data_IF_302475705742
#
_entry.id   IF_302475705742
#
_cell.length_a   1.000
_cell.length_b   1.000
_cell.length_c   1.000
_cell.angle_alpha   90.00
_cell.angle_beta   90.00
_cell.angle_gamma   90.00
#
_symmetry.space_group_name_H-M   'P 1'
#
loop_
_entity.id
_entity.type
_entity.pdbx_description
1 polymer ?
#
# COMPACT_ATOMS: atom_id res chain seq x y z
N UNK A 1 3.16 2.55 -3.61
CA UNK A 1 2.42 2.07 -4.52
C UNK A 1 1.14 1.15 -4.11
N UNK A 2 0.28 1.43 -4.75
CA UNK A 2 -1.64 0.54 -4.54
C UNK A 2 -2.11 0.61 -5.68
N UNK A 3 -1.68 -0.85 -6.04
CA UNK A 3 -2.97 -1.41 -6.99
C UNK A 3 -3.98 -1.79 -6.40
N UNK A 4 -5.05 -1.38 -7.30
CA UNK A 4 -6.51 -1.40 -6.71
C UNK A 4 -7.33 -1.85 -7.83
N UNK A 5 -8.29 -2.37 -7.81
CA UNK A 5 -9.41 -3.43 -8.34
C UNK A 5 -10.50 -3.90 -7.59
N UNK A 6 -11.64 -2.80 -8.13
CA UNK A 6 -12.80 -2.89 -7.21
C UNK A 6 -12.70 -2.27 -5.66
N UNK A 7 -12.05 -2.02 -5.23
CA UNK A 7 -12.11 -1.08 -3.55
C UNK A 7 -12.68 -0.56 -3.47
N UNK A 8 -13.78 0.28 -3.80
CA UNK A 8 -14.07 1.58 -3.66
C UNK A 8 -15.04 1.37 -2.12
N UNK A 9 -15.08 0.39 -1.46
CA UNK A 9 -15.42 0.42 0.08
C UNK A 9 -14.08 0.37 0.83
N UNK A 10 -12.51 0.21 0.62
CA UNK A 10 -11.65 0.35 1.59
C UNK A 10 -10.39 1.36 0.86
N UNK A 11 -10.95 1.58 -0.23
CA UNK A 11 -9.21 2.30 -0.76
C UNK A 11 -9.28 3.67 -0.05
N UNK A 12 -10.54 4.80 -0.01
CA UNK A 12 -10.32 5.93 0.74
C UNK A 12 -10.01 5.64 2.17
N UNK A 13 -10.22 4.51 2.72
CA UNK A 13 -9.29 4.46 4.20
C UNK A 13 -7.75 4.63 4.16
N UNK A 14 -7.32 3.66 2.93
CA UNK A 14 -6.22 3.17 2.45
C UNK A 14 -5.41 4.60 2.06
N UNK A 15 -5.70 5.26 1.25
CA UNK A 15 -5.25 6.82 0.87
C UNK A 15 -5.17 7.67 2.22
N UNK A 16 -6.28 7.71 3.01
CA UNK A 16 -6.56 8.25 4.13
C UNK A 16 -5.17 8.48 4.69
N UNK A 17 -5.20 7.27 5.16
CA UNK A 17 -4.11 6.45 5.81
C UNK A 17 -2.57 7.24 5.53
N UNK A 18 -2.71 6.48 4.00
CA UNK A 18 -0.78 6.83 3.47
C UNK A 18 -0.49 8.11 3.38
N UNK A 19 -1.68 9.53 3.26
CA UNK A 19 -1.49 10.80 3.74
C UNK A 19 -1.46 11.23 4.72
N UNK A 20 -1.31 10.55 5.85
CA UNK A 20 -1.50 10.44 7.16
C UNK A 20 -0.14 10.24 7.73
N UNK A 21 1.58 9.30 6.57
CA UNK A 21 2.33 8.77 7.24
C UNK A 21 3.39 9.65 7.49
N UNK A 22 4.03 9.60 8.81
CA UNK A 22 4.88 10.42 9.70
C UNK A 22 6.21 10.39 8.46
N UNK A 23 6.17 11.35 7.32
CA UNK A 23 7.19 11.45 6.14
C UNK A 23 7.17 12.83 5.58
N UNK A 24 7.87 13.44 5.40
CA UNK A 24 8.23 14.50 4.96
C UNK A 24 7.29 14.64 3.23
N UNK A 25 6.19 15.54 2.97
CA UNK A 25 5.52 15.44 2.10
C UNK A 25 6.11 15.36 1.00
N UNK A 26 7.20 16.02 0.36
CA UNK A 26 8.31 16.62 -0.69
C UNK A 26 8.93 15.28 -0.72
N UNK A 27 8.95 14.26 0.03
CA UNK A 27 10.08 13.41 0.08
C UNK A 27 9.07 12.08 -0.49
N UNK A 28 7.53 12.16 -0.43
CA UNK A 28 7.31 10.65 -1.12
C UNK A 28 5.94 11.29 -2.00
N UNK A 29 5.92 10.17 -2.63
CA UNK A 29 4.72 10.24 -3.77
C UNK A 29 3.67 9.41 -3.63
N UNK A 30 2.49 9.01 -4.04
CA UNK A 30 1.32 7.80 -3.37
C UNK A 30 0.67 7.81 -5.17
N UNK A 31 1.31 6.71 -5.60
CA UNK A 31 0.57 6.28 -6.58
C UNK A 31 -0.63 5.27 -6.87
N UNK A 32 -1.60 5.48 -6.62
CA UNK A 32 -3.36 4.60 -6.64
C UNK A 32 -2.98 4.04 -8.32
N UNK A 33 -3.08 2.78 -8.83
CA UNK A 33 -3.25 2.23 -10.11
C UNK A 33 -4.21 1.47 -10.00
N UNK A 34 -5.78 2.43 -10.31
CA UNK A 34 -6.83 2.02 -10.30
C UNK A 34 -6.61 0.86 -11.62
N UNK A 35 -6.79 -0.62 -12.06
CA UNK A 35 -6.77 -1.60 -12.52
C UNK A 35 -7.96 -1.85 -13.31
N UNK A 36 -8.08 -0.98 -13.95
CA UNK A 36 -9.59 -1.42 -14.54
C UNK A 36 -11.31 -1.91 -13.70
N UNK A 37 -11.35 -1.32 -12.80
CA UNK A 37 -12.29 -1.28 -12.10
C UNK A 37 -13.70 -0.91 -12.52
N UNK A 38 -14.46 -1.53 -12.07
CA UNK A 38 -15.76 -1.84 -12.88
C UNK A 38 -17.08 -0.65 -11.52
N UNK A 39 -16.62 -0.10 -10.40
CA UNK A 39 -17.30 0.05 -9.29
C UNK A 39 -16.78 1.77 -9.53
N UNK A 40 -17.54 2.26 -8.44
CA UNK A 40 -16.71 3.87 -8.23
C UNK A 40 -15.84 4.26 -7.42
N UNK A 41 -14.63 3.42 -7.61
CA UNK A 41 -13.19 3.54 -6.79
C UNK A 41 -12.92 4.42 -7.72
N UNK A 42 -12.88 4.75 -9.21
CA UNK A 42 -12.18 5.84 -9.89
C UNK A 42 -12.81 7.46 -9.35
N UNK A 43 -13.77 7.16 -9.20
CA UNK A 43 -14.92 8.49 -8.63
C UNK A 43 -14.09 9.24 -7.21
N UNK A 44 -14.13 7.73 -6.43
CA UNK A 44 -13.66 8.31 -5.05
C UNK A 44 -12.38 8.85 -5.08
N UNK A 45 -11.24 7.81 -6.07
CA UNK A 45 -9.78 8.62 -6.06
C UNK A 45 -10.11 10.13 -6.90
N UNK A 46 -10.28 10.36 -7.61
CA UNK A 46 -10.24 11.92 -8.00
C UNK A 46 -10.89 12.61 -7.11
N UNK A 47 -11.84 12.11 -5.72
CA UNK A 47 -12.52 13.73 -5.20
C UNK A 47 -11.32 13.63 -4.25
N UNK A 48 -10.32 12.36 -4.08
CA UNK A 48 -9.12 12.50 -2.68
C UNK A 48 -8.22 13.84 -3.50
N UNK A 49 -8.31 13.01 -4.94
CA UNK A 49 -6.85 13.86 -5.33
C UNK A 49 -7.81 15.17 -4.97
N UNK A 50 -8.47 15.75 -5.41
CA UNK A 50 -9.47 17.08 -4.90
C UNK A 50 -9.39 17.78 -3.71
N UNK A 51 -9.82 16.84 -2.86
CA UNK A 51 -9.27 17.85 -1.37
C UNK A 51 -7.88 17.66 -0.91
N UNK A 52 -7.14 16.53 -1.79
CA UNK A 52 -5.46 17.15 -1.29
C UNK A 52 -4.55 17.76 -2.48
N UNK A 53 -5.04 18.78 -2.50
CA UNK A 53 -3.74 19.14 -3.87
C UNK A 53 -2.74 19.66 -3.80
N UNK A 54 -2.03 19.70 -2.28
CA UNK A 54 -0.68 19.82 -1.71
C UNK A 54 -0.33 18.84 -1.61
N UNK A 55 -0.91 17.66 -1.92
CA UNK A 55 0.15 16.08 -2.20
C UNK A 55 0.29 15.89 -3.15
N UNK A 56 0.99 14.86 -2.81
CA UNK A 56 2.08 14.29 -4.72
C UNK A 56 0.69 12.40 -4.52
N UNK A 57 -0.34 13.62 -4.86
CA UNK A 57 -1.18 12.00 -5.38
C UNK A 57 -1.44 11.73 -6.69
N UNK A 58 -0.94 10.53 -7.51
CA UNK A 58 -1.33 10.48 -8.97
C UNK A 58 -2.15 8.95 -8.46
N UNK A 59 -2.99 9.43 -9.50
CA UNK A 59 -4.49 8.28 -9.35
C UNK A 59 -3.52 7.76 -11.34
N UNK A 60 -3.44 6.60 -11.42
CA UNK A 60 -3.50 6.16 -12.91
C UNK A 60 -4.84 4.73 -13.20
N UNK A 61 -5.64 5.70 -13.91
CA UNK A 61 -6.98 4.29 -14.04
C UNK A 61 -6.14 3.67 -15.89
N UNK A 62 -6.50 2.30 -15.72
CA UNK A 62 -6.24 1.87 -16.82
C UNK A 62 -7.57 0.98 -17.08
N UNK A 63 -7.39 0.32 -18.69
CA UNK A 63 -8.72 0.15 -19.45
C UNK A 63 -8.65 -1.22 -19.74
N UNK A 64 -9.83 -2.00 -19.97
CA UNK A 64 -9.38 -3.75 -20.30
C UNK A 64 -8.36 -3.85 -21.52
N UNK A 65 -7.76 -2.96 -22.14
CA UNK A 65 -6.70 -2.70 -23.20
C UNK A 65 -5.48 -3.23 -22.52
N UNK A 66 -4.86 -2.31 -21.32
CA UNK A 66 -3.87 -1.90 -20.43
C UNK A 66 -3.77 -2.54 -19.12
N UNK A 67 -5.31 -2.56 -19.04
CA UNK A 67 -5.60 -3.40 -17.38
C UNK A 67 -5.95 -4.82 -17.49
N UNK A 68 -6.18 -5.29 -15.96
CA UNK A 68 -6.49 -6.59 -16.11
C UNK A 68 -6.42 -7.85 -16.07
N UNK A 69 -4.75 -7.71 -16.14
CA UNK A 69 -3.55 -8.98 -16.19
C UNK A 69 -2.93 -9.32 -15.06
N UNK A 70 -3.72 -8.50 -13.71
CA UNK A 70 -3.38 -9.04 -12.83
C UNK A 70 -2.29 -8.13 -12.09
N UNK A 71 -1.86 -7.84 -11.09
CA UNK A 71 -1.18 -7.27 -9.39
C UNK A 71 -0.03 -6.62 -10.42
N UNK A 72 0.78 -7.66 -10.89
CA UNK A 72 2.04 -7.01 -11.50
C UNK A 72 2.11 -6.76 -12.72
N UNK A 73 1.06 -6.45 -13.46
CA UNK A 73 0.43 -5.27 -14.50
C UNK A 73 0.67 -3.98 -14.04
N UNK A 74 -0.34 -4.24 -13.30
CA UNK A 74 -0.30 -3.08 -12.24
C UNK A 74 0.71 -2.15 -11.93
N UNK A 75 1.43 -2.76 -11.32
CA UNK A 75 2.43 -2.45 -10.51
C UNK A 75 3.74 -2.29 -10.95
N UNK A 76 3.83 -2.45 -12.89
CA UNK A 76 4.70 -1.88 -13.76
C UNK A 76 4.63 -0.79 -14.15
N UNK A 77 3.16 -0.63 -14.56
CA UNK A 77 2.26 0.56 -14.79
C UNK A 77 3.02 1.90 -14.36
N UNK A 78 2.24 1.34 -12.82
CA UNK A 78 2.92 2.15 -11.43
C UNK A 78 4.28 2.74 -11.48
N UNK A 79 5.26 1.68 -12.21
CA UNK A 79 6.59 1.82 -11.86
C UNK A 79 7.54 2.88 -12.73
N UNK A 80 6.73 3.01 -14.01
CA UNK A 80 6.69 3.31 -15.04
C UNK A 80 6.67 5.33 -14.88
N UNK A 81 5.57 5.64 -13.67
CA UNK A 81 5.36 6.67 -13.44
C UNK A 81 5.78 6.90 -11.72
N UNK A 82 6.67 6.14 -11.30
CA UNK A 82 7.29 6.46 -10.18
C UNK A 82 8.59 7.27 -10.12
N UNK A 83 8.88 8.24 -9.23
CA UNK A 83 9.91 9.21 -9.28
C UNK A 83 11.09 8.54 -8.35
N UNK A 84 10.34 8.48 -7.09
CA UNK A 84 11.74 7.92 -5.96
C UNK A 84 12.40 6.50 -6.13
N UNK A 85 13.56 7.11 -5.28
CA UNK A 85 14.55 5.88 -5.37
C UNK A 85 14.24 4.57 -4.67
N UNK A 86 13.15 4.59 -3.69
CA UNK A 86 12.44 3.53 -3.48
C UNK A 86 11.23 3.54 -3.39
N UNK A 87 10.81 2.14 -3.69
CA UNK A 87 9.66 1.76 -4.08
C UNK A 87 9.00 1.08 -2.51
N UNK A 88 7.39 1.51 -1.91
CA UNK A 88 6.90 1.28 -1.03
C UNK A 88 5.32 0.68 -1.73
N UNK A 89 5.37 -1.20 -1.44
CA UNK A 89 4.07 -1.48 -1.83
C UNK A 89 3.13 -1.86 -0.93
N UNK A 90 1.79 -1.28 -1.19
CA UNK A 90 0.69 -1.69 -0.29
C UNK A 90 -0.33 -2.04 -1.26
N UNK A 91 -1.33 -3.05 -0.14
CA UNK A 91 -2.14 -3.59 -0.95
C UNK A 91 -3.56 -2.13 -0.48
N UNK A 92 -4.67 -2.19 -1.19
CA UNK A 92 -5.31 -1.11 -1.43
C UNK A 92 -7.06 -1.34 -0.29
N UNK A 93 -6.85 -2.17 1.07
CA UNK A 93 -7.25 -2.60 1.76
C UNK A 93 -6.56 -2.21 3.67
N UNK A 94 -4.95 -2.00 3.05
CA UNK A 94 -3.89 -2.06 4.30
C UNK A 94 -3.95 -0.52 4.65
N UNK A 95 -3.80 -0.60 5.95
CA UNK A 95 -3.65 1.20 6.47
C UNK A 95 -2.55 1.02 7.62
N UNK A 96 -1.30 1.73 6.53
CA UNK A 96 -0.59 1.31 7.69
C UNK A 96 -0.08 2.44 8.97
N UNK A 97 0.94 1.85 9.74
CA UNK A 97 0.73 2.80 11.19
C UNK A 97 1.52 3.79 10.66
N UNK A 98 1.42 4.81 11.44
CA UNK A 98 1.53 6.43 11.16
C UNK A 98 2.93 6.17 10.77
N UNK A 99 4.10 6.01 11.35
CA UNK A 99 5.45 5.58 11.78
C UNK A 99 5.80 4.51 10.57
N UNK A 100 5.26 3.70 9.93
CA UNK A 100 5.56 2.04 9.19
C UNK A 100 6.30 2.97 8.02
N UNK A 101 6.44 4.00 6.70
CA UNK A 101 6.88 3.97 5.66
C UNK A 101 8.32 4.61 6.46
N UNK A 102 8.59 5.75 7.62
CA UNK A 102 9.72 6.09 8.33
C UNK A 102 10.99 4.58 8.66
N UNK A 103 10.09 3.75 9.35
CA UNK A 103 10.84 2.69 9.91
C UNK A 103 11.33 1.63 9.05
N UNK A 104 10.58 1.52 7.66
CA UNK A 104 11.18 0.53 6.45
C UNK A 104 12.28 1.55 5.87
N UNK A 105 11.97 2.64 5.68
CA UNK A 105 12.97 3.29 4.91
C UNK A 105 14.26 3.08 5.68
N UNK A 106 14.42 3.50 6.77
CA UNK A 106 15.49 3.78 7.83
C UNK A 106 16.03 2.09 7.86
N UNK A 107 15.69 0.74 8.13
CA UNK A 107 16.05 0.03 7.91
C UNK A 107 16.61 -0.61 6.62
N UNK A 108 16.01 -0.02 5.37
CA UNK A 108 16.15 -0.26 4.08
C UNK A 108 17.71 0.39 3.52
N UNK A 109 17.72 1.10 4.18
CA UNK A 109 18.51 2.19 4.44
C UNK A 109 20.24 2.00 5.10
N UNK A 110 19.88 1.25 5.84
CA UNK A 110 20.54 0.98 6.83
C UNK A 110 21.96 0.47 6.46
N UNK A 111 21.91 -0.68 5.47
CA UNK A 111 22.76 -1.32 4.94
C UNK A 111 23.05 -1.16 3.37
N UNK A 112 23.87 -0.99 2.93
CA UNK A 112 23.76 -0.56 1.08
C UNK A 112 23.91 -2.26 0.34
N UNK A 113 23.67 -3.44 1.48
CA UNK A 113 23.44 -4.65 0.81
C UNK A 113 22.25 -5.54 1.16
N UNK A 114 21.58 -4.16 1.39
CA UNK A 114 19.75 -4.76 1.69
C UNK A 114 18.74 -4.18 0.71
N UNK A 115 18.45 -5.03 -0.50
CA UNK A 115 17.68 -4.99 -1.22
C UNK A 115 16.25 -5.22 -1.21
N UNK A 116 15.29 -5.20 -0.14
CA UNK A 116 14.07 -5.25 0.13
C UNK A 116 14.36 -5.40 1.94
N UNK A 117 13.11 -4.45 2.40
CA UNK A 117 12.85 -5.00 3.91
C UNK A 117 11.07 -4.89 3.77
N UNK A 118 10.43 -6.06 4.47
CA UNK A 118 9.12 -5.74 5.01
C UNK A 118 8.41 -5.77 6.07
N UNK A 119 7.72 -5.06 6.21
CA UNK A 119 6.60 -4.28 7.22
C UNK A 119 6.20 -5.89 7.78
N UNK A 120 5.69 -5.65 9.41
CA UNK A 120 4.58 -6.47 9.82
C UNK A 120 3.33 -6.13 9.43
N UNK A 121 2.82 -7.48 9.05
CA UNK A 121 1.53 -6.72 9.19
C UNK A 121 0.05 -7.54 9.97
N UNK A 122 -0.97 -6.98 10.47
CA UNK A 122 -1.73 -7.25 11.88
C UNK A 122 -3.31 -7.60 10.62
N UNK A 123 -3.66 -8.21 11.67
CA UNK A 123 -5.53 -8.48 11.32
C UNK A 123 -6.19 -7.21 11.85
N UNK A 124 -7.05 -6.59 10.72
CA UNK A 124 -7.68 -5.20 11.50
C UNK A 124 -8.72 -5.69 12.71
N UNK A 125 -9.43 -6.68 11.83
CA UNK A 125 -10.63 -6.90 12.65
C UNK A 125 -10.16 -8.53 14.51
N UNK A 126 -8.98 -8.36 14.68
CA UNK A 126 -8.49 -9.21 15.55
C UNK A 126 -9.24 -9.02 17.06
N UNK A 127 -10.08 -8.31 17.22
CA UNK A 127 -10.94 -8.07 18.52
C UNK A 127 -12.22 -8.03 18.24
N UNK A 128 -12.93 -8.39 16.82
CA UNK A 128 -14.03 -8.68 16.37
C UNK A 128 -14.86 -9.87 16.96
N UNK A 129 -14.16 -11.11 17.12
CA UNK A 129 -14.55 -12.66 17.56
C UNK A 129 -13.31 -13.29 18.37
N UNK A 130 -13.45 -13.84 18.65
CA UNK A 130 -12.42 -15.15 19.82
C UNK A 130 -11.58 -15.49 18.43
N UNK A 131 -12.21 -16.06 17.34
CA UNK A 131 -11.98 -16.73 16.44
C UNK A 131 -10.74 -15.29 15.25
N UNK A 132 -11.28 -14.66 15.18
CA UNK A 132 -10.31 -13.31 14.58
C UNK A 132 -9.15 -13.41 15.33
N UNK A 133 -9.34 -13.28 17.22
CA UNK A 133 -8.19 -13.20 17.73
C UNK A 133 -7.63 -14.29 17.17
N UNK A 134 -7.52 -16.00 17.50
CA UNK A 134 -6.91 -16.56 17.16
C UNK A 134 -6.17 -16.70 15.74
N UNK A 135 -6.76 -16.29 14.88
CA UNK A 135 -6.13 -16.34 13.56
C UNK A 135 -5.06 -14.64 13.19
N UNK A 136 -5.30 -14.12 14.39
CA UNK A 136 -4.30 -13.16 14.47
C UNK A 136 -3.07 -13.83 14.93
N UNK A 137 -3.03 -14.19 16.28
CA UNK A 137 -1.96 -15.21 16.96
C UNK A 137 -1.00 -16.21 16.24
N UNK A 138 -1.74 -17.14 15.28
CA UNK A 138 -1.39 -17.32 14.26
C UNK A 138 -0.47 -16.87 13.45
N UNK A 139 -1.51 -16.12 12.83
CA UNK A 139 -0.63 -15.39 11.41
C UNK A 139 1.09 -14.73 11.91
N UNK A 140 0.38 -13.90 13.46
CA UNK A 140 1.98 -13.56 14.39
C UNK A 140 3.05 -14.44 14.50
N UNK A 141 2.62 -15.48 14.85
CA UNK A 141 3.59 -17.05 14.83
C UNK A 141 4.10 -17.73 13.85
N UNK A 142 3.27 -17.47 12.72
CA UNK A 142 3.95 -18.20 11.44
C UNK A 142 4.30 -17.21 10.41
N UNK A 143 4.07 -15.65 10.68
CA UNK A 143 5.36 -15.15 10.13
C UNK A 143 6.77 -14.60 10.65
N UNK A 144 6.55 -14.63 12.25
CA UNK A 144 8.01 -15.05 12.72
C UNK A 144 8.87 -15.97 12.62
N UNK A 145 8.24 -17.55 12.49
CA UNK A 145 9.04 -18.62 11.96
C UNK A 145 9.30 -18.63 10.52
N UNK A 146 8.52 -17.72 9.86
CA UNK A 146 9.09 -17.91 8.26
C UNK A 146 9.58 -16.74 7.79
N UNK A 147 10.04 -15.54 8.99
CA UNK A 147 11.17 -14.32 8.49
C UNK A 147 12.33 -14.58 9.16
N UNK A 148 12.43 -15.53 10.50
CA UNK A 148 13.39 -15.90 11.07
C UNK A 148 14.17 -16.56 10.56
N UNK A 149 14.01 -17.50 9.43
CA UNK A 149 14.87 -18.52 8.72
C UNK A 149 14.94 -17.92 7.27
N UNK A 150 15.07 -16.82 7.28
CA UNK A 150 15.68 -16.27 6.14
C UNK A 150 16.61 -14.92 6.68
N UNK A 151 18.05 -15.43 6.88
CA UNK A 151 19.06 -15.20 7.46
C UNK A 151 19.95 -15.59 5.84
#
# INVERSE_FOLDING_TARGET
MVPAHNEGIVIVKTVQALLALDYPADRYEIIVINDNSSDNSADLLKALQQLHPDRNLTVVNTDKTNGGKGKSNALNIGLQHARGSVISIYDADNTPEHDALRYLVAELLSYDHYGAVIGKFRTRNKNATVLTRFINVETLSFQWMAQAGRQ
#
